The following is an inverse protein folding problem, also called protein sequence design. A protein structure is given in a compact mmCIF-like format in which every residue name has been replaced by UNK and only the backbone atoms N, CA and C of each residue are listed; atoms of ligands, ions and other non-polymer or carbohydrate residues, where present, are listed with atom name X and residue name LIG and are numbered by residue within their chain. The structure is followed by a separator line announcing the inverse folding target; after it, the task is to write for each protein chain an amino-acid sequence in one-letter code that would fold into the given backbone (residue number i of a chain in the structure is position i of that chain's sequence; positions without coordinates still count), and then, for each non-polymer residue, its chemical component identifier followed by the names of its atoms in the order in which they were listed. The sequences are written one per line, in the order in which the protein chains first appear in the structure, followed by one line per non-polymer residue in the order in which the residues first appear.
data_IF_201284072503
#
_entry.id   IF_201284072503
#
_cell.length_a   1.000
_cell.length_b   1.000
_cell.length_c   1.000
_cell.angle_alpha   90.00
_cell.angle_beta   90.00
_cell.angle_gamma   90.00
#
_symmetry.space_group_name_H-M   'P 1'
#
loop_
_entity.id
_entity.type
_entity.pdbx_description
1 polymer ?
#
# COMPACT_ATOMS: atom_id res chain seq x y z
N UNK A 1 2.57 -14.07 38.60
CA UNK A 1 3.10 -12.48 38.23
C UNK A 1 4.28 -12.62 37.75
N UNK A 2 4.45 -12.74 36.04
CA UNK A 2 6.00 -13.05 35.85
C UNK A 2 6.91 -11.53 36.15
N UNK A 3 8.01 -11.90 36.83
CA UNK A 3 8.73 -10.93 36.84
C UNK A 3 9.27 -10.29 35.75
N UNK A 4 9.44 -8.62 35.72
CA UNK A 4 9.49 -7.75 34.55
C UNK A 4 11.13 -8.02 34.42
N UNK A 5 11.54 -8.03 33.11
CA UNK A 5 12.77 -8.27 32.65
C UNK A 5 13.59 -7.49 33.16
N UNK A 6 14.83 -7.35 34.04
CA UNK A 6 15.45 -6.05 34.60
C UNK A 6 16.29 -5.15 33.54
N UNK A 7 16.58 -5.53 32.32
CA UNK A 7 17.08 -4.48 31.51
C UNK A 7 16.21 -3.61 30.52
N UNK A 8 15.08 -3.73 30.78
CA UNK A 8 13.99 -2.94 30.41
C UNK A 8 14.00 -1.77 31.27
N UNK A 9 14.87 -0.73 30.84
CA UNK A 9 14.32 0.40 31.26
C UNK A 9 14.04 1.58 30.36
N UNK A 10 13.15 1.83 30.28
CA UNK A 10 12.44 3.23 29.02
C UNK A 10 13.45 4.76 29.61
N UNK A 11 13.76 5.56 28.97
CA UNK A 11 14.31 6.58 28.93
C UNK A 11 12.93 7.48 28.54
N UNK A 12 12.02 7.99 29.56
CA UNK A 12 10.80 8.53 28.95
C UNK A 12 11.19 9.56 28.22
N UNK A 13 12.52 10.41 28.56
CA UNK A 13 12.79 11.55 27.74
C UNK A 13 12.80 11.29 26.40
N UNK A 14 13.54 10.34 26.07
CA UNK A 14 13.63 9.78 24.49
C UNK A 14 12.04 9.90 23.86
N UNK A 15 11.69 8.89 24.87
CA UNK A 15 10.27 8.59 24.30
C UNK A 15 9.25 9.31 24.16
N UNK A 16 9.22 10.72 25.08
CA UNK A 16 8.87 12.02 24.81
C UNK A 16 8.96 12.99 23.72
N UNK A 17 10.50 12.80 23.53
CA UNK A 17 11.04 13.22 22.17
C UNK A 17 10.43 12.45 21.09
N UNK A 18 10.55 11.24 21.09
CA UNK A 18 10.14 10.52 20.04
C UNK A 18 8.52 10.88 19.03
N UNK A 19 7.70 10.72 20.50
CA UNK A 19 6.43 11.00 20.30
C UNK A 19 6.00 11.82 19.95
N UNK A 20 6.76 13.40 20.28
CA UNK A 20 6.52 14.50 19.98
C UNK A 20 7.01 15.21 18.16
N UNK A 21 7.92 14.56 17.74
CA UNK A 21 8.63 14.47 16.30
C UNK A 21 7.71 13.87 15.42
N UNK A 22 6.97 12.25 16.57
CA UNK A 22 5.98 11.53 15.04
C UNK A 22 4.41 12.47 15.19
N UNK A 23 4.20 12.66 16.40
CA UNK A 23 2.60 13.11 16.67
C UNK A 23 2.22 14.55 16.32
N UNK A 24 3.27 15.42 16.45
CA UNK A 24 3.21 17.16 16.88
C UNK A 24 3.77 17.49 15.23
N UNK A 25 5.19 16.84 15.13
CA UNK A 25 5.80 17.42 13.93
C UNK A 25 5.75 16.45 12.75
N UNK A 26 4.55 15.47 12.73
CA UNK A 26 4.46 14.33 11.91
C UNK A 26 5.87 14.00 11.17
N UNK A 27 7.19 13.95 11.90
CA UNK A 27 8.45 13.45 11.54
C UNK A 27 7.99 12.20 11.21
N UNK A 28 8.75 11.86 9.92
CA UNK A 28 8.43 10.38 9.43
C UNK A 28 9.25 9.88 10.15
N UNK A 29 9.51 8.23 10.02
CA UNK A 29 10.98 7.51 10.46
C UNK A 29 12.05 7.57 9.55
N UNK A 30 11.62 7.98 8.31
CA UNK A 30 12.84 7.84 7.24
C UNK A 30 13.50 9.45 7.81
N UNK A 31 12.85 10.25 8.26
CA UNK A 31 13.36 11.92 8.62
C UNK A 31 13.94 11.74 9.89
N UNK A 32 13.15 11.04 10.81
CA UNK A 32 14.04 10.98 12.36
C UNK A 32 15.09 9.88 12.04
N UNK A 33 15.79 9.50 11.65
CA UNK A 33 16.63 8.58 11.03
C UNK A 33 17.66 9.25 10.09
N UNK A 34 17.28 10.65 9.44
CA UNK A 34 17.78 11.25 8.61
C UNK A 34 18.09 10.14 7.03
N UNK A 35 17.38 9.19 6.69
CA UNK A 35 17.10 8.77 5.27
C UNK A 35 16.77 9.90 4.39
N UNK A 36 17.41 9.85 3.51
CA UNK A 36 17.17 10.92 2.32
C UNK A 36 15.99 10.10 1.37
N UNK A 37 15.26 11.37 0.73
CA UNK A 37 14.91 10.78 -0.33
C UNK A 37 15.17 10.25 -1.34
N UNK A 38 16.40 10.11 -1.61
CA UNK A 38 17.21 9.67 -2.22
C UNK A 38 17.49 7.93 -2.41
N UNK A 39 17.29 8.00 -1.18
CA UNK A 39 17.94 6.69 -0.29
C UNK A 39 16.62 5.57 -0.71
N UNK A 40 15.32 6.13 -0.23
CA UNK A 40 13.78 5.83 -0.30
C UNK A 40 13.70 5.44 -1.70
N UNK A 41 13.83 6.64 -2.50
CA UNK A 41 13.83 5.88 -3.70
C UNK A 41 14.78 5.13 -4.68
N UNK A 42 16.07 4.22 -4.47
CA UNK A 42 16.65 3.41 -4.41
C UNK A 42 16.53 2.02 -3.51
N UNK A 43 15.42 2.27 -2.72
CA UNK A 43 15.31 0.88 -2.13
C UNK A 43 13.37 0.53 -3.13
N UNK A 44 13.03 1.71 -3.10
CA UNK A 44 11.98 1.71 -4.44
C UNK A 44 12.28 0.78 -5.72
N UNK A 45 13.63 1.24 -6.23
CA UNK A 45 13.30 0.53 -7.81
C UNK A 45 14.28 -0.72 -6.88
N UNK A 46 14.87 -0.96 -6.11
CA UNK A 46 15.15 -2.30 -5.68
C UNK A 46 14.02 -3.14 -5.50
N UNK A 47 12.92 -2.57 -4.96
CA UNK A 47 12.19 -3.81 -4.54
C UNK A 47 11.13 -3.83 -5.76
N UNK A 48 11.30 -3.07 -6.70
CA UNK A 48 10.45 -2.82 -8.45
C UNK A 48 10.73 -4.36 -9.14
N UNK A 49 12.62 -4.08 -8.99
CA UNK A 49 13.57 -5.28 -9.64
C UNK A 49 13.26 -6.97 -8.94
N UNK A 50 12.85 -6.62 -7.90
CA UNK A 50 12.55 -8.29 -7.25
C UNK A 50 11.07 -8.71 -7.32
N UNK A 51 10.44 -7.49 -7.39
CA UNK A 51 9.21 -7.68 -7.42
C UNK A 51 9.22 -8.19 -9.08
N UNK A 52 9.12 -7.73 -10.22
CA UNK A 52 9.69 -7.93 -11.56
C UNK A 52 10.41 -9.46 -11.88
N UNK A 53 11.46 -9.43 -10.47
CA UNK A 53 12.14 -11.29 -11.06
C UNK A 53 11.16 -12.18 -10.07
N UNK A 54 10.13 -11.92 -9.83
CA UNK A 54 8.94 -13.08 -9.05
C UNK A 54 9.77 -13.24 -7.80
N UNK A 55 10.69 -11.87 -7.01
CA UNK A 55 11.10 -13.11 -5.79
C UNK A 55 10.26 -11.92 -5.03
N UNK A 56 8.72 -12.40 -4.72
CA UNK A 56 8.29 -11.76 -4.03
C UNK A 56 8.16 -11.26 -2.41
N UNK A 57 8.85 -12.34 -1.68
CA UNK A 57 9.29 -12.32 -0.26
C UNK A 57 10.45 -11.44 -0.05
N UNK A 58 11.20 -11.02 -1.07
CA UNK A 58 12.66 -9.92 -0.80
C UNK A 58 11.59 -8.68 -1.14
N UNK A 59 10.85 -8.82 -2.14
CA UNK A 59 10.45 -7.39 -2.20
C UNK A 59 9.13 -6.61 -1.32
N UNK A 60 8.89 -7.81 -0.87
CA UNK A 60 7.84 -7.59 0.56
C UNK A 60 8.73 -6.77 1.44
N UNK A 61 9.57 -7.29 1.93
CA UNK A 61 10.64 -6.73 2.57
C UNK A 61 10.65 -5.23 2.20
N UNK A 62 11.65 -5.31 1.04
CA UNK A 62 11.72 -3.76 0.38
C UNK A 62 10.74 -2.91 0.98
N UNK A 63 9.27 -2.87 0.35
CA UNK A 63 7.63 -2.47 0.24
C UNK A 63 7.91 -2.39 1.67
N UNK A 64 7.85 -3.57 2.55
CA UNK A 64 7.52 -2.53 4.06
C UNK A 64 8.28 -2.12 4.65
N UNK A 65 9.42 -1.88 4.58
CA UNK A 65 10.39 -0.46 4.61
C UNK A 65 10.20 0.48 4.23
N UNK A 66 9.44 0.81 3.18
CA UNK A 66 9.13 1.77 2.34
C UNK A 66 7.92 2.53 3.30
N UNK A 67 6.91 1.41 3.19
CA UNK A 67 6.13 1.82 4.04
C UNK A 67 6.01 2.33 5.26
N UNK A 68 7.06 1.84 6.35
CA UNK A 68 7.20 2.42 7.78
C UNK A 68 8.12 2.97 7.45
N UNK A 69 9.06 3.54 6.81
CA UNK A 69 9.74 4.90 6.74
C UNK A 69 9.25 6.26 6.31
N UNK A 70 8.16 6.22 5.21
CA UNK A 70 7.89 7.03 4.31
C UNK A 70 5.84 6.83 4.10
N UNK A 71 5.37 6.92 5.39
CA UNK A 71 3.96 6.21 5.22
C UNK A 71 2.92 6.91 4.14
N UNK A 72 3.35 8.10 3.88
CA UNK A 72 2.65 9.51 2.99
C UNK A 72 3.35 9.13 1.64
N UNK A 73 3.91 8.02 1.26
CA UNK A 73 3.35 8.14 -0.43
C UNK A 73 2.52 6.95 -0.66
N UNK A 74 1.99 7.25 -1.56
CA UNK A 74 0.90 6.76 -2.60
C UNK A 74 1.75 5.34 -3.22
N UNK A 75 2.65 5.21 -3.76
CA UNK A 75 3.22 4.72 -4.54
C UNK A 75 3.88 3.27 -4.24
N UNK A 76 4.22 2.99 -2.56
CA UNK A 76 5.00 2.67 -1.59
C UNK A 76 3.62 1.90 -1.40
N UNK A 77 2.89 2.22 -1.20
CA UNK A 77 1.30 1.57 -0.42
C UNK A 77 0.92 0.54 -1.77
N UNK A 78 0.86 1.19 -3.03
CA UNK A 78 0.71 0.58 -4.02
C UNK A 78 1.15 -0.95 -4.35
N UNK A 79 2.49 -0.40 -4.36
CA UNK A 79 3.51 -1.75 -4.42
C UNK A 79 3.27 -2.55 -3.52
N UNK A 80 3.14 -2.29 -2.38
CA UNK A 80 3.15 -3.38 -1.22
C UNK A 80 1.57 -4.21 -1.19
N UNK A 81 0.97 -3.41 -1.64
CA UNK A 81 -0.44 -3.91 -2.11
C UNK A 81 -0.51 -5.00 -3.38
N UNK A 82 0.39 -4.61 -4.33
CA UNK A 82 0.40 -5.32 -5.41
C UNK A 82 1.30 -7.16 -5.18
N UNK A 83 2.44 -6.35 -4.33
CA UNK A 83 2.96 -7.62 -3.66
C UNK A 83 1.95 -8.95 -2.83
N UNK A 84 1.08 -7.72 -2.12
CA UNK A 84 0.58 -9.28 -0.68
C UNK A 84 -0.61 -9.79 -2.04
N UNK A 85 -0.86 -9.16 -3.49
CA UNK A 85 -1.98 -9.57 -3.72
C UNK A 85 -1.62 -10.65 -4.71
N UNK A 86 0.07 -10.75 -5.02
CA UNK A 86 0.81 -11.73 -5.58
C UNK A 86 1.14 -12.55 -5.27
N UNK A 87 0.99 -12.73 -3.61
CA UNK A 87 1.61 -14.03 -2.42
C UNK A 87 -0.10 -14.29 -2.40
N UNK A 88 -1.11 -14.23 -2.52
CA UNK A 88 -2.32 -14.15 -2.43
C UNK A 88 -3.27 -13.99 -1.19
N UNK A 89 -2.32 -13.07 -0.99
CA UNK A 89 -3.13 -12.28 0.71
C UNK A 89 -3.95 -11.14 0.30
N UNK A 90 -4.96 -11.57 -0.37
CA UNK A 90 -5.71 -10.36 -0.59
C UNK A 90 -6.36 -9.47 0.42
N UNK A 91 -6.47 -10.12 1.39
CA UNK A 91 -7.18 -9.13 2.49
C UNK A 91 -6.41 -8.24 3.13
N UNK A 92 -5.05 -8.38 3.18
CA UNK A 92 -3.57 -7.80 3.17
C UNK A 92 -3.75 -6.65 2.02
N UNK A 93 -3.41 -7.54 0.95
CA UNK A 93 -3.97 -6.51 -0.21
C UNK A 93 -4.83 -5.26 -0.01
N UNK A 94 -5.83 -5.59 0.00
CA UNK A 94 -6.71 -4.56 0.16
C UNK A 94 -6.80 -3.22 1.23
N UNK A 95 -6.02 -3.48 2.37
CA UNK A 95 -5.37 -2.77 3.16
C UNK A 95 -5.07 -1.56 2.61
N UNK A 96 -3.47 -2.10 2.22
CA UNK A 96 -2.49 -1.27 1.32
C UNK A 96 -3.04 -0.05 0.65
N UNK A 97 -4.24 -1.08 -0.53
CA UNK A 97 -4.95 0.01 -1.12
C UNK A 97 -5.84 0.60 -0.86
N UNK A 98 -6.23 0.24 0.55
CA UNK A 98 -7.42 1.30 1.08
C UNK A 98 -6.73 2.55 1.39
N UNK A 99 -5.08 2.44 1.86
CA UNK A 99 -4.19 3.10 2.41
C UNK A 99 -4.20 4.49 1.26
N UNK A 100 -3.58 3.82 0.27
CA UNK A 100 -3.13 4.49 -1.10
C UNK A 100 -4.64 5.39 -1.40
N UNK A 101 -6.04 4.75 -1.70
CA UNK A 101 -6.84 5.96 -1.64
C UNK A 101 -7.50 6.78 -0.59
N UNK A 102 -6.45 6.84 0.56
CA UNK A 102 -6.90 8.27 1.55
C UNK A 102 -5.93 9.07 0.94
N UNK A 103 -4.63 8.45 0.13
CA UNK A 103 -4.30 9.97 -0.42
C UNK A 103 -4.40 9.98 -1.53
N UNK A 104 -5.42 9.29 -2.25
CA UNK A 104 -6.12 9.84 -4.02
C UNK A 104 -7.35 9.00 -3.86
N UNK A 105 -7.82 9.74 -3.09
CA UNK A 105 -9.35 8.63 -3.05
C UNK A 105 -10.37 8.78 -4.89
N UNK A 106 -9.53 9.58 -5.45
CA UNK A 106 -10.05 9.28 -6.90
C UNK A 106 -9.34 8.30 -8.24
N UNK A 107 -8.62 7.28 -7.44
CA UNK A 107 -7.75 6.60 -8.21
C UNK A 107 -8.10 5.44 -8.39
N UNK A 108 -8.42 5.34 -9.81
CA UNK A 108 -8.94 3.86 -10.15
C UNK A 108 -8.02 2.57 -10.18
N UNK A 109 -6.85 2.78 -10.31
CA UNK A 109 -5.82 1.92 -10.44
C UNK A 109 -6.35 1.10 -8.74
N UNK A 110 -6.18 2.17 -7.74
CA UNK A 110 -6.16 1.32 -6.51
C UNK A 110 -7.70 0.51 -6.45
N UNK A 111 -8.49 0.98 -6.82
CA UNK A 111 -10.18 0.47 -6.71
C UNK A 111 -9.96 -1.01 -7.55
N UNK A 112 -9.27 -0.75 -9.17
CA UNK A 112 -9.53 -1.98 -9.89
C UNK A 112 -8.64 -2.98 -9.03
N UNK A 113 -7.64 -2.70 -8.54
CA UNK A 113 -7.17 -4.14 -7.65
C UNK A 113 -7.63 -4.26 -6.79
N UNK A 114 -8.66 -3.74 -5.37
CA UNK A 114 -9.83 -4.05 -4.55
C UNK A 114 -10.51 -5.01 -5.43
N UNK A 115 -10.96 -4.75 -6.83
CA UNK A 115 -11.97 -5.45 -7.03
C UNK A 115 -11.53 -6.72 -7.98
N UNK A 116 -10.51 -6.95 -8.06
CA UNK A 116 -9.45 -8.21 -8.47
C UNK A 116 -9.42 -9.01 -6.87
N UNK A 117 -8.99 -8.21 -6.05
CA UNK A 117 -8.90 -9.09 -4.36
C UNK A 117 -10.20 -9.15 -4.53
N UNK A 118 -11.04 -8.94 -4.51
CA UNK A 118 -12.23 -9.46 -4.13
C UNK A 118 -12.62 -10.74 -5.00
N UNK A 119 -12.49 -10.80 -6.19
CA UNK A 119 -12.40 -11.84 -7.27
C UNK A 119 -11.83 -12.87 -6.77
N UNK A 120 -10.87 -12.71 -6.32
CA UNK A 120 -10.06 -13.84 -6.03
C UNK A 120 -10.27 -14.03 -4.29
N UNK A 121 -11.51 -13.86 -3.73
CA UNK A 121 -11.99 -14.28 -2.38
C UNK A 121 -13.21 -14.84 -2.65
N UNK A 122 -13.46 -14.57 -3.99
CA UNK A 122 -15.33 -15.36 -4.42
C UNK A 122 -15.89 -14.37 -4.24
N UNK A 123 -16.09 -12.96 -3.51
CA UNK A 123 -17.13 -12.11 -3.57
C UNK A 123 -17.61 -11.11 -4.69
N UNK A 124 -17.88 -11.59 -5.49
CA UNK A 124 -18.37 -11.32 -7.14
C UNK A 124 -18.81 -9.88 -6.74
N UNK A 125 -20.46 -9.93 -5.79
CA UNK A 125 -21.04 -8.77 -6.10
C UNK A 125 -20.27 -7.36 -5.35
N UNK A 126 -18.86 -7.38 -4.38
CA UNK A 126 -18.27 -6.41 -4.12
C UNK A 126 -17.39 -6.10 -5.29
N UNK A 127 -16.51 -7.36 -5.73
CA UNK A 127 -16.14 -6.90 -6.92
C UNK A 127 -17.07 -5.93 -7.90
N UNK A 128 -17.52 -6.44 -8.40
CA UNK A 128 -18.78 -5.24 -9.53
C UNK A 128 -18.81 -4.18 -8.92
N UNK A 129 -19.03 -4.14 -7.69
CA UNK A 129 -19.58 -2.32 -7.33
C UNK A 129 -17.97 -1.55 -7.25
N UNK A 130 -16.93 -2.54 -7.03
CA UNK A 130 -15.69 -2.10 -7.01
C UNK A 130 -15.05 -1.77 -8.40
N UNK A 131 -15.69 -2.51 -9.52
CA UNK A 131 -15.22 -2.52 -11.29
C UNK A 131 -15.98 -0.84 -11.46
N UNK A 132 -17.26 -0.81 -11.11
CA UNK A 132 -18.31 0.31 -11.46
C UNK A 132 -17.45 1.51 -10.67
N UNK A 133 -17.05 1.81 -9.37
CA UNK A 133 -16.35 2.61 -9.02
C UNK A 133 -15.59 3.30 -9.66
N UNK A 134 -14.26 2.22 -9.99
CA UNK A 134 -13.29 2.30 -10.83
C UNK A 134 -13.09 3.07 -12.38
N UNK A 135 -14.19 2.57 -13.03
CA UNK A 135 -14.77 3.20 -14.35
C UNK A 135 -15.47 4.62 -13.42
N UNK A 136 -16.24 5.01 -13.05
CA UNK A 136 -16.20 6.03 -12.92
C UNK A 136 -15.28 6.80 -12.59
N UNK A 137 -14.40 6.78 -11.31
CA UNK A 137 -13.22 7.41 -10.58
C UNK A 137 -11.93 7.26 -12.32
N UNK A 138 -12.39 6.68 -13.69
CA UNK A 138 -11.56 6.77 -15.02
C UNK A 138 -11.73 8.15 -15.13
N UNK A 139 -12.60 7.96 -15.74
CA UNK A 139 -13.66 9.76 -16.13
C UNK A 139 -12.87 10.95 -15.41
N UNK A 140 -12.24 10.79 -14.64
CA UNK A 140 -11.94 12.15 -13.59
C UNK A 140 -10.57 12.88 -14.58
N UNK A 141 -9.51 11.65 -14.98
CA UNK A 141 -8.22 12.31 -15.26
C UNK A 141 -8.24 11.33 -16.85
N UNK A 142 -7.36 12.01 -17.97
CA UNK A 142 -7.65 11.46 -19.60
C UNK A 142 -6.36 10.08 -18.79
N UNK A 143 -5.46 10.62 -18.11
CA UNK A 143 -4.28 9.43 -18.09
C UNK A 143 -4.87 8.41 -17.12
N UNK A 144 -6.04 8.12 -16.83
CA UNK A 144 -6.48 6.68 -15.84
C UNK A 144 -7.41 6.22 -16.95
N UNK A 145 -7.40 6.60 -18.25
CA UNK A 145 -8.71 5.84 -18.94
C UNK A 145 -8.89 4.36 -18.93
N UNK A 146 -7.29 3.78 -19.22
CA UNK A 146 -6.98 2.46 -19.52
C UNK A 146 -7.00 1.89 -18.28
N UNK A 147 -7.38 2.42 -17.26
CA UNK A 147 -7.69 1.48 -15.84
C UNK A 147 -9.38 1.39 -15.90
N UNK A 148 -10.43 2.14 -16.49
CA UNK A 148 -11.39 2.32 -16.72
C UNK A 148 -11.96 1.36 -18.40
N UNK A 149 -10.99 1.02 -19.03
CA UNK A 149 -11.30 0.40 -19.98
C UNK A 149 -10.77 -1.58 -19.24
N UNK A 150 -9.84 -1.79 -18.15
CA UNK A 150 -9.70 -2.83 -17.97
C UNK A 150 -11.12 -3.36 -17.39
N UNK A 151 -11.36 -2.38 -16.13
CA UNK A 151 -12.19 -2.55 -15.52
C UNK A 151 -13.75 -3.20 -16.31
N UNK A 152 -13.95 -2.03 -17.33
CA UNK A 152 -14.81 -2.47 -18.00
C UNK A 152 -15.24 -3.54 -18.87
N UNK A 153 -13.76 -4.15 -19.28
CA UNK A 153 -13.87 -5.72 -20.03
C UNK A 153 -14.24 -6.37 -18.23
N UNK A 154 -13.41 -6.65 -17.27
CA UNK A 154 -13.64 -7.48 -16.54
C UNK A 154 -14.62 -7.69 -16.35
N UNK A 155 -15.66 -6.49 -15.96
CA UNK A 155 -17.20 -6.62 -15.79
C UNK A 155 -18.06 -7.49 -16.90
N UNK A 156 -17.67 -6.91 -17.88
CA UNK A 156 -18.48 -7.86 -19.03
C UNK A 156 -18.07 -9.28 -19.09
N UNK A 157 -16.85 -9.71 -18.90
CA UNK A 157 -16.43 -11.12 -18.54
C UNK A 157 -17.17 -11.34 -17.15
N UNK A 158 -17.74 -10.88 -16.11
CA UNK A 158 -18.19 -11.24 -14.84
C UNK A 158 -19.81 -12.04 -15.26
N UNK A 159 -20.11 -10.97 -16.18
CA UNK A 159 -21.46 -10.94 -16.50
C UNK A 159 -22.30 -11.98 -16.91
N UNK A 160 -21.51 -13.13 -17.96
CA UNK A 160 -21.48 -13.68 -19.16
C UNK A 160 -21.46 -15.04 -18.29
#
# INVERSE_FOLDING_TARGET
MKQRDPDWEVDIKQLEEACHQALVEHKTLAEAKGITPQELEDVYAKGLEKYHAEKLEEALADFSYLVMHQPYDRRFHMALGSTFHWLGEFKHAMNFYGYALLMDACDPGATFRIAQCFLSLGDEASAIDALQTAISQSFTKPEHYEVGQHARKLLEEINK
#
